data_IF_187706826965
#
_entry.id   IF_187706826965
#
_cell.length_a   1.000
_cell.length_b   1.000
_cell.length_c   1.000
_cell.angle_alpha   90.00
_cell.angle_beta   90.00
_cell.angle_gamma   90.00
#
_symmetry.space_group_name_H-M   'P 1'
#
loop_
_entity.id
_entity.type
_entity.pdbx_description
1 polymer ?
#
# COMPACT_ATOMS: atom_id res chain seq x y z
N UNK A 1 -21.02 -38.66 -11.09
CA UNK A 1 -19.91 -38.03 -9.66
C UNK A 1 -18.96 -36.56 -10.19
N UNK A 2 -19.26 -35.76 -10.75
CA UNK A 2 -18.40 -34.61 -10.89
C UNK A 2 -17.43 -34.61 -10.09
N UNK A 3 -16.05 -34.97 -9.98
CA UNK A 3 -15.24 -34.44 -8.89
C UNK A 3 -15.10 -33.20 -9.44
N UNK A 4 -15.50 -32.37 -8.30
CA UNK A 4 -14.83 -30.64 -8.08
C UNK A 4 -13.11 -30.46 -8.21
N UNK A 5 -12.87 -30.07 -9.34
CA UNK A 5 -11.75 -30.08 -9.40
C UNK A 5 -11.02 -29.08 -8.12
N UNK A 6 -9.94 -28.93 -7.38
CA UNK A 6 -10.47 -27.81 -6.63
C UNK A 6 -9.59 -26.63 -7.07
N UNK A 7 -10.09 -25.42 -7.29
CA UNK A 7 -9.70 -24.53 -7.67
C UNK A 7 -8.45 -24.00 -7.58
N UNK A 8 -7.46 -24.38 -8.47
CA UNK A 8 -6.07 -23.69 -8.35
C UNK A 8 -6.19 -22.63 -7.63
N UNK A 9 -5.66 -22.14 -6.34
CA UNK A 9 -6.22 -20.74 -6.29
C UNK A 9 -4.56 -19.98 -7.06
N UNK A 10 -4.53 -19.05 -8.32
CA UNK A 10 -3.94 -18.53 -8.89
C UNK A 10 -4.27 -17.09 -7.96
N UNK A 11 -3.22 -16.53 -8.60
CA UNK A 11 -2.86 -15.10 -8.14
C UNK A 11 -4.44 -14.30 -8.14
N UNK A 12 -4.89 -13.23 -7.04
CA UNK A 12 -6.47 -12.83 -7.76
C UNK A 12 -5.78 -11.38 -7.50
N UNK A 13 -6.32 -10.96 -8.82
CA UNK A 13 -6.26 -9.39 -9.27
C UNK A 13 -7.53 -8.73 -8.79
N UNK A 14 -8.01 -8.60 -7.49
CA UNK A 14 -8.84 -8.02 -6.92
C UNK A 14 -8.60 -6.26 -6.62
N UNK A 15 -9.45 -5.47 -6.94
CA UNK A 15 -9.42 -3.96 -6.52
C UNK A 15 -8.38 -3.75 -5.17
N UNK A 16 -7.78 -4.40 -3.95
CA UNK A 16 -7.43 -3.99 -2.80
C UNK A 16 -5.76 -4.35 -3.70
N UNK A 17 -5.40 -5.38 -3.95
CA UNK A 17 -4.27 -5.83 -4.88
C UNK A 17 -3.08 -5.18 -5.72
N UNK A 18 -4.47 -4.68 -6.44
CA UNK A 18 -4.04 -3.80 -7.76
C UNK A 18 -3.61 -2.66 -7.23
N UNK A 19 -4.26 -1.75 -6.50
CA UNK A 19 -3.62 -0.80 -5.22
C UNK A 19 -2.38 -1.52 -4.91
N UNK A 20 -2.15 -2.38 -4.29
CA UNK A 20 -0.88 -2.54 -3.82
C UNK A 20 0.26 -2.91 -4.63
N UNK A 21 -0.31 -3.68 -5.88
CA UNK A 21 0.88 -3.50 -6.77
C UNK A 21 1.60 -2.08 -7.45
N UNK A 22 0.54 -1.59 -7.43
CA UNK A 22 1.10 0.03 -7.79
C UNK A 22 1.56 0.85 -6.63
N UNK A 23 1.71 0.87 -5.54
CA UNK A 23 2.17 1.23 -4.22
C UNK A 23 3.50 0.19 -4.94
N UNK A 24 3.57 -0.88 -4.83
CA UNK A 24 5.22 -1.75 -4.56
C UNK A 24 5.74 -1.07 -6.27
N UNK A 25 5.32 -0.49 -7.10
CA UNK A 25 5.71 -0.03 -8.64
C UNK A 25 6.21 1.22 -8.70
N UNK A 26 5.62 1.69 -7.41
CA UNK A 26 6.21 3.70 -7.04
C UNK A 26 7.10 3.68 -6.11
N UNK A 27 8.28 2.26 -5.78
CA UNK A 27 9.13 2.39 -5.35
C UNK A 27 10.51 2.89 -6.36
N UNK A 28 9.96 2.90 -7.40
CA UNK A 28 11.17 2.85 -8.65
C UNK A 28 10.83 4.45 -9.01
N UNK A 29 9.61 4.95 -9.22
CA UNK A 29 9.40 6.36 -9.95
C UNK A 29 8.43 6.82 -9.13
N UNK A 30 7.92 6.70 -8.43
CA UNK A 30 6.99 7.72 -7.14
C UNK A 30 5.62 7.59 -8.16
N UNK A 31 5.46 8.00 -9.26
CA UNK A 31 4.04 8.06 -10.18
C UNK A 31 2.89 6.73 -9.85
N UNK A 32 3.25 5.60 -9.84
CA UNK A 32 2.37 4.77 -9.51
C UNK A 32 1.89 4.62 -8.26
N UNK A 33 1.92 5.29 -7.22
CA UNK A 33 1.31 5.69 -6.01
C UNK A 33 0.27 6.67 -6.16
N UNK A 34 0.24 7.62 -7.21
CA UNK A 34 -0.80 8.05 -7.30
C UNK A 34 -1.55 7.80 -8.05
N UNK A 35 -1.88 7.22 -8.96
CA UNK A 35 -2.40 6.11 -9.65
C UNK A 35 -3.43 5.38 -8.51
N UNK A 36 -2.40 4.56 -8.06
CA UNK A 36 -2.75 3.96 -6.69
C UNK A 36 -4.19 4.23 -5.61
N UNK A 37 -3.57 5.78 -5.46
CA UNK A 37 -4.62 6.17 -5.02
C UNK A 37 -5.70 7.05 -4.98
N UNK A 38 -5.72 7.16 -6.32
CA UNK A 38 -7.08 8.09 -6.90
C UNK A 38 -7.90 6.49 -6.78
N UNK A 39 -7.44 5.35 -7.50
CA UNK A 39 -8.21 4.21 -7.21
C UNK A 39 -9.08 3.82 -6.17
N UNK A 40 -7.85 3.95 -5.21
CA UNK A 40 -8.24 3.76 -3.54
C UNK A 40 -9.43 4.14 -3.09
N UNK A 41 -9.23 5.91 -3.71
CA UNK A 41 -10.13 6.65 -2.96
C UNK A 41 -11.90 6.33 -3.75
N UNK A 42 -11.45 5.84 -5.28
CA UNK A 42 -13.11 5.69 -6.01
C UNK A 42 -13.43 4.34 -5.77
N UNK A 43 -12.86 3.02 -5.60
CA UNK A 43 -13.28 1.73 -4.98
C UNK A 43 -13.50 1.80 -3.97
N UNK A 44 -13.27 2.12 -2.99
CA UNK A 44 -13.28 2.45 -1.17
C UNK A 44 -15.34 2.76 -0.77
N UNK A 45 -15.76 3.35 -2.07
CA UNK A 45 -17.18 3.85 -1.86
C UNK A 45 -18.11 2.83 -2.81
N UNK A 46 -17.11 2.05 -3.34
CA UNK A 46 -18.01 0.76 -4.39
C UNK A 46 -18.81 -0.87 -3.43
N UNK A 47 -19.99 -1.10 -3.96
CA UNK A 47 -20.44 -2.03 -3.30
C UNK A 47 -19.34 -3.24 -3.44
N UNK A 48 -18.26 -3.76 -2.63
CA UNK A 48 -17.77 -4.60 -2.27
C UNK A 48 -17.58 -5.29 -1.41
N UNK A 49 -16.56 -6.47 -1.18
CA UNK A 49 -16.54 -7.87 0.47
C UNK A 49 -15.94 -6.70 1.57
N UNK A 50 -16.77 -6.29 2.32
CA UNK A 50 -16.60 -5.91 3.81
C UNK A 50 -14.29 -5.92 4.25
N UNK A 51 -13.67 -6.73 3.70
CA UNK A 51 -12.42 -6.89 3.63
C UNK A 51 -11.80 -5.81 3.00
N UNK A 52 -12.04 -5.38 1.80
CA UNK A 52 -11.39 -4.98 0.54
C UNK A 52 -11.57 -3.41 0.80
N UNK A 53 -12.49 -2.66 1.37
CA UNK A 53 -12.52 -1.19 2.03
C UNK A 53 -11.51 -1.11 3.21
N UNK A 54 -11.28 -2.18 4.01
CA UNK A 54 -9.88 -2.03 5.15
C UNK A 54 -8.86 -1.66 4.46
N UNK A 55 -8.81 -2.59 3.42
CA UNK A 55 -7.17 -2.21 2.50
C UNK A 55 -6.93 -0.97 1.84
N UNK A 56 -8.12 -0.37 1.00
CA UNK A 56 -8.31 0.61 0.14
C UNK A 56 -8.27 2.08 1.56
N UNK A 57 -8.80 2.15 2.64
CA UNK A 57 -8.43 2.91 3.09
C UNK A 57 -7.00 3.08 4.06
N UNK A 58 -6.32 1.66 4.09
CA UNK A 58 -5.20 1.72 4.39
C UNK A 58 -4.08 2.22 3.29
N UNK A 59 -4.67 1.76 2.48
CA UNK A 59 -3.43 2.55 1.51
C UNK A 59 -3.56 4.22 1.47
N UNK A 60 -5.15 4.49 1.27
CA UNK A 60 -5.65 5.66 1.77
C UNK A 60 -4.41 6.26 2.53
N UNK A 61 -4.15 5.91 3.97
CA UNK A 61 -3.76 6.47 5.25
C UNK A 61 -2.09 6.72 4.75
N UNK A 62 -1.73 4.89 4.04
CA UNK A 62 -0.30 5.14 3.72
C UNK A 62 0.33 6.28 2.69
N UNK A 63 -0.57 6.86 1.71
CA UNK A 63 -0.01 7.74 1.13
C UNK A 63 -0.03 9.57 2.20
N UNK A 64 -0.79 9.39 2.46
CA UNK A 64 -0.83 10.56 3.17
C UNK A 64 0.03 10.51 4.71
N UNK A 65 0.42 9.55 4.94
CA UNK A 65 1.39 9.78 5.98
C UNK A 65 2.79 9.32 4.97
N UNK A 66 2.73 9.11 3.94
CA UNK A 66 3.84 8.88 2.86
C UNK A 66 4.39 10.29 3.02
N UNK A 67 3.69 11.37 2.27
CA UNK A 67 3.65 12.80 2.05
C UNK A 67 4.01 13.34 3.38
N UNK A 68 3.42 12.77 4.60
CA UNK A 68 3.62 13.93 5.78
C UNK A 68 5.16 13.56 6.18
N UNK A 69 5.79 12.14 6.07
CA UNK A 69 6.87 12.00 6.74
C UNK A 69 7.97 12.42 5.43
N UNK A 70 7.90 12.49 4.15
CA UNK A 70 8.41 13.29 3.18
C UNK A 70 8.77 14.79 3.44
N UNK A 71 8.04 14.85 3.84
CA UNK A 71 7.96 16.44 4.09
C UNK A 71 8.77 16.49 4.96
N UNK A 72 8.38 16.29 6.09
CA UNK A 72 9.16 15.99 7.35
C UNK A 72 11.21 15.71 7.21
N UNK A 73 10.96 14.95 5.97
CA UNK A 73 12.48 14.79 6.40
C UNK A 73 13.09 15.94 5.62
N UNK A 74 12.76 16.68 4.68
CA UNK A 74 13.38 17.93 3.76
C UNK A 74 14.15 18.61 4.86
N UNK A 75 13.79 18.93 5.86
CA UNK A 75 14.51 19.62 7.22
C UNK A 75 15.96 19.28 7.62
N UNK A 76 16.26 18.46 7.77
CA UNK A 76 17.17 17.47 8.20
C UNK A 76 18.02 16.84 6.92
N UNK A 77 17.46 16.55 5.81
CA UNK A 77 18.30 16.90 4.32
C UNK A 77 18.75 17.78 4.08
N UNK A 78 18.24 19.33 4.31
CA UNK A 78 18.79 20.75 3.95
C UNK A 78 19.74 20.88 5.24
N UNK A 79 19.04 20.57 6.45
CA UNK A 79 20.66 21.08 7.48
C UNK A 79 21.55 20.55 7.17
N UNK A 80 21.94 18.76 6.87
CA UNK A 80 23.51 17.99 6.66
C UNK A 80 23.70 18.21 5.12
N UNK A 81 23.63 19.31 4.15
CA UNK A 81 23.64 19.00 2.89
C UNK A 81 23.67 18.14 2.22
N UNK A 82 22.26 16.81 2.90
CA UNK A 82 21.92 15.64 1.53
C UNK A 82 22.20 14.53 2.29
N UNK A 83 23.08 14.76 3.50
CA UNK A 83 23.50 13.68 4.28
C UNK A 83 22.45 12.70 4.53
N UNK A 84 21.82 12.96 5.40
CA UNK A 84 19.71 12.44 5.90
C UNK A 84 19.41 11.95 4.62
N UNK A 85 19.49 12.31 3.47
CA UNK A 85 18.65 11.73 2.83
C UNK A 85 18.88 10.62 2.48
N UNK A 86 20.00 10.07 2.66
CA UNK A 86 20.80 8.46 2.49
C UNK A 86 20.07 7.27 3.14
N UNK A 87 19.60 7.77 4.66
CA UNK A 87 19.24 7.44 5.64
C UNK A 87 17.27 7.20 5.19
N UNK A 88 17.08 8.44 5.40
CA UNK A 88 15.59 9.03 5.85
C UNK A 88 14.58 8.06 4.43
N UNK A 89 15.16 8.48 3.51
CA UNK A 89 14.29 8.24 2.15
C UNK A 89 14.47 6.63 1.77
N UNK A 90 15.31 5.97 1.78
CA UNK A 90 15.40 4.33 2.15
C UNK A 90 14.97 4.04 3.10
N UNK A 91 14.69 4.24 4.08
CA UNK A 91 13.38 4.13 5.38
C UNK A 91 12.04 4.13 5.10
N UNK A 92 11.85 5.30 4.24
CA UNK A 92 10.77 5.58 3.95
C UNK A 92 10.16 4.45 2.88
N UNK A 93 10.59 4.33 1.70
CA UNK A 93 10.98 3.33 0.95
C UNK A 93 10.89 1.83 1.34
N UNK A 94 11.15 1.43 2.21
CA UNK A 94 11.19 0.10 2.83
C UNK A 94 9.62 -0.02 3.80
N UNK A 95 9.52 1.42 4.42
CA UNK A 95 8.33 1.11 4.80
C UNK A 95 6.87 0.69 4.25
N UNK A 96 7.07 1.88 2.93
CA UNK A 96 6.15 1.57 1.82
C UNK A 96 5.94 0.15 1.72
N UNK A 97 7.31 -0.28 1.27
CA UNK A 97 6.92 -1.72 0.67
C UNK A 97 6.36 -2.89 1.65
N UNK A 98 6.70 -2.34 2.92
CA UNK A 98 6.07 -3.57 3.69
C UNK A 98 4.61 -3.26 4.23
N UNK A 99 4.10 -2.11 4.28
CA UNK A 99 2.86 -1.95 4.16
C UNK A 99 1.93 -2.84 2.66
N UNK A 100 2.75 -2.62 2.14
CA UNK A 100 2.46 -2.94 0.72
C UNK A 100 2.33 -4.16 0.13
N UNK A 101 3.50 -4.71 0.92
CA UNK A 101 3.24 -6.44 0.93
C UNK A 101 2.57 -7.06 1.58
N UNK A 102 1.94 -6.13 2.89
CA UNK A 102 0.75 -6.71 3.93
C UNK A 102 -0.06 -6.89 3.37
N UNK A 103 -0.71 -5.52 2.82
CA UNK A 103 -2.13 -5.19 2.27
C UNK A 103 -2.24 -6.56 1.27
N UNK A 104 -1.01 -6.69 0.46
CA UNK A 104 -1.26 -7.66 -0.80
C UNK A 104 -1.46 -8.77 -0.36
N UNK A 105 -0.82 -9.15 0.69
CA UNK A 105 -0.84 -10.67 0.97
C UNK A 105 -1.98 -11.20 1.54
N UNK A 106 -2.89 -9.99 2.60
CA UNK A 106 -4.01 -9.95 3.32
C UNK A 106 -5.28 -9.94 2.33
N UNK A 107 -4.93 -9.44 1.33
CA UNK A 107 -5.86 -9.06 -0.03
C UNK A 107 -5.93 -11.15 -0.63
N UNK A 108 -4.71 -11.52 -0.93
CA UNK A 108 -5.07 -12.25 -1.19
C UNK A 108 -5.50 -13.82 -0.50
N UNK A 109 -5.45 -13.58 0.34
CA UNK A 109 -6.48 -14.03 1.91
C UNK A 109 -7.61 -14.49 1.77
N UNK A 110 -7.83 -12.86 1.11
CA UNK A 110 -9.26 -11.79 1.51
C UNK A 110 -10.01 -11.90 2.97
N UNK A 111 -8.58 -11.59 4.04
CA UNK A 111 -8.85 -10.89 5.22
C UNK A 111 -8.21 -9.57 5.38
N UNK A 112 -9.73 -9.05 6.33
CA UNK A 112 -9.36 -7.55 6.91
C UNK A 112 -8.15 -7.24 7.40
N UNK A 113 -7.63 -6.24 7.15
CA UNK A 113 -6.98 -5.58 7.69
C UNK A 113 -7.25 -5.21 9.17
N UNK A 114 -6.80 -5.59 10.38
CA UNK A 114 -7.83 -5.83 11.41
C UNK A 114 -7.00 -4.15 12.39
N UNK A 115 -6.32 -3.74 11.89
CA UNK A 115 -5.64 -2.30 12.75
C UNK A 115 -5.40 -1.32 11.27
N UNK A 116 -6.71 -0.58 10.92
CA UNK A 116 -6.15 0.38 9.46
C UNK A 116 -5.77 1.78 10.21
N UNK A 117 -5.72 1.78 11.78
CA UNK A 117 -5.01 3.14 11.71
C UNK A 117 -3.49 3.05 12.18
N UNK A 118 -3.30 1.86 12.48
CA UNK A 118 -1.75 1.55 12.30
C UNK A 118 -0.93 2.57 12.26
N UNK A 119 0.33 3.68 12.49
CA UNK A 119 1.20 3.68 12.14
C UNK A 119 2.55 3.03 11.78
N UNK A 120 2.53 2.41 12.56
CA UNK A 120 3.70 0.95 12.34
C UNK A 120 2.86 -0.14 11.59
N UNK A 121 3.65 -1.64 11.72
CA UNK A 121 3.41 -2.67 10.46
C UNK A 121 1.80 -2.98 10.43
#
# INVERSE_FOLDING_TARGET
MTEQVPAERGFDFNQPTVVSLLYLASVFTGVPMLIGVVLAYIWKGEPGAGWEDSHLRYHIRSFWIGIALAILFVIPTVLTLGLAAYILYPLLGLWLVVRSLRALLKAQRREPITDVETWLW
#
